data_IF_053399756604
#
_entry.id   IF_053399756604
#
_cell.length_a   1.000
_cell.length_b   1.000
_cell.length_c   1.000
_cell.angle_alpha   90.00
_cell.angle_beta   90.00
_cell.angle_gamma   90.00
#
_symmetry.space_group_name_H-M   'P 1'
#
loop_
_entity.id
_entity.type
_entity.pdbx_description
1 polymer ?
#
# COMPACT_ATOMS: atom_id res chain seq x y z
N UNK A 1 15.39 -18.99 4.55
CA UNK A 1 14.31 -19.92 5.52
C UNK A 1 13.10 -18.60 5.41
N UNK A 2 11.77 -19.21 5.54
CA UNK A 2 10.71 -17.97 5.81
C UNK A 2 10.79 -18.01 7.32
N UNK A 3 10.83 -17.07 7.78
CA UNK A 3 10.19 -16.69 9.44
C UNK A 3 9.73 -15.18 9.41
N UNK A 4 8.86 -15.07 10.37
CA UNK A 4 8.13 -13.86 11.10
C UNK A 4 8.95 -13.61 12.36
N UNK A 5 9.72 -12.75 12.90
CA UNK A 5 9.75 -12.03 13.85
C UNK A 5 9.08 -10.74 14.49
N UNK A 6 8.03 -10.89 15.28
CA UNK A 6 7.35 -10.11 15.81
C UNK A 6 8.05 -9.00 16.44
N UNK A 7 9.14 -8.47 16.49
CA UNK A 7 10.41 -7.41 17.13
C UNK A 7 9.63 -7.59 18.50
N UNK A 8 9.43 -6.34 19.23
CA UNK A 8 9.39 -5.83 20.77
C UNK A 8 7.41 -5.41 20.51
N UNK A 9 7.02 -5.83 21.61
CA UNK A 9 5.14 -5.39 21.06
C UNK A 9 5.06 -4.94 22.87
N UNK A 10 4.72 -3.71 22.53
CA UNK A 10 4.52 -3.10 24.39
C UNK A 10 3.36 -2.62 24.48
N UNK A 11 1.86 -3.31 25.00
CA UNK A 11 1.00 -2.44 25.55
C UNK A 11 0.70 -2.45 26.68
N UNK A 12 0.22 -1.08 27.01
CA UNK A 12 0.37 -0.10 27.64
C UNK A 12 -1.10 0.46 27.48
N UNK A 13 -1.73 1.47 29.14
CA UNK A 13 -2.50 2.46 29.38
C UNK A 13 -1.95 3.70 28.87
N UNK A 14 -2.53 4.36 28.25
CA UNK A 14 -1.74 5.60 28.41
C UNK A 14 -2.98 7.39 28.58
N UNK A 15 -2.28 8.07 29.34
CA UNK A 15 -2.87 9.35 29.04
C UNK A 15 -2.36 10.73 28.63
N UNK A 16 -2.82 10.73 27.33
CA UNK A 16 -1.42 11.38 26.41
C UNK A 16 -2.86 12.47 25.68
N UNK A 17 -2.25 14.00 25.26
CA UNK A 17 -2.83 14.34 24.15
C UNK A 17 -1.86 14.63 22.36
N UNK A 18 -0.25 13.72 22.89
CA UNK A 18 0.66 13.83 21.85
C UNK A 18 1.49 12.07 21.95
N UNK A 19 1.79 11.95 20.53
CA UNK A 19 2.64 11.04 20.50
C UNK A 19 3.54 11.18 19.18
N UNK A 20 5.04 10.77 19.78
CA UNK A 20 6.18 10.63 18.77
C UNK A 20 6.07 9.56 18.02
N UNK A 21 6.07 9.27 16.68
CA UNK A 21 6.57 8.54 15.80
C UNK A 21 7.66 8.49 14.90
N UNK A 22 8.96 8.04 15.00
CA UNK A 22 10.29 8.00 14.02
C UNK A 22 10.17 7.75 12.85
N UNK A 23 10.24 8.29 11.72
CA UNK A 23 10.46 8.12 10.54
C UNK A 23 11.75 8.15 9.63
N UNK A 24 12.19 7.27 8.93
CA UNK A 24 13.23 7.54 8.13
C UNK A 24 13.75 8.73 7.15
N UNK A 25 14.58 8.54 6.54
CA UNK A 25 14.93 9.49 5.82
C UNK A 25 14.05 9.93 4.06
N UNK A 26 13.76 8.41 3.74
CA UNK A 26 12.97 8.90 2.60
C UNK A 26 11.50 9.43 2.55
N UNK A 27 10.74 8.51 3.91
CA UNK A 27 9.81 9.49 4.19
C UNK A 27 9.87 11.09 4.68
N UNK A 28 10.58 11.18 5.56
CA UNK A 28 10.95 12.28 5.87
C UNK A 28 11.38 13.35 5.14
N UNK A 29 11.84 12.89 3.55
CA UNK A 29 11.17 13.69 2.28
C UNK A 29 10.76 13.28 1.64
N UNK A 30 9.79 12.47 1.28
CA UNK A 30 8.44 12.55 0.64
C UNK A 30 7.53 13.21 1.70
N UNK A 31 7.58 13.68 2.86
CA UNK A 31 6.47 14.34 3.71
C UNK A 31 6.87 15.39 3.69
N UNK A 32 7.90 16.17 3.41
CA UNK A 32 8.94 17.52 3.45
C UNK A 32 8.55 18.05 4.70
N UNK A 33 8.95 16.64 5.92
CA UNK A 33 9.13 16.93 7.22
C UNK A 33 10.69 17.64 7.47
N UNK A 34 10.73 18.16 8.75
CA UNK A 34 11.94 19.08 9.36
C UNK A 34 12.81 17.97 10.14
N UNK A 35 12.06 17.46 10.88
CA UNK A 35 12.43 16.22 11.84
C UNK A 35 11.92 15.00 11.64
N UNK A 36 13.00 14.03 12.08
CA UNK A 36 12.74 12.91 11.95
C UNK A 36 11.44 11.84 12.84
N UNK A 37 11.53 12.75 13.49
CA UNK A 37 10.16 12.55 15.05
C UNK A 37 8.93 13.18 14.10
N UNK A 38 7.39 12.47 13.96
CA UNK A 38 6.69 13.10 13.53
C UNK A 38 5.61 13.36 14.70
N UNK A 39 5.72 14.22 15.09
CA UNK A 39 4.77 14.70 16.64
C UNK A 39 2.81 14.82 16.51
N UNK A 40 1.84 13.72 16.43
CA UNK A 40 0.73 14.08 16.28
C UNK A 40 -0.23 13.97 17.77
N UNK A 41 -1.43 14.61 17.79
CA UNK A 41 -2.14 14.39 18.49
C UNK A 41 -3.36 13.34 18.34
N UNK A 42 -3.43 12.22 19.10
CA UNK A 42 -4.22 11.00 18.88
C UNK A 42 -5.50 11.66 19.64
N UNK A 43 -5.63 12.40 20.43
CA UNK A 43 -6.77 12.96 21.40
C UNK A 43 -8.01 13.49 20.79
N UNK A 44 -9.20 13.16 20.63
CA UNK A 44 -10.46 13.28 19.94
C UNK A 44 -11.12 14.78 20.70
N UNK A 45 -10.16 15.55 21.64
CA UNK A 45 -10.49 16.67 22.94
C UNK A 45 -9.53 17.51 22.83
N UNK A 46 -8.54 17.40 21.97
CA UNK A 46 -7.33 18.65 22.54
C UNK A 46 -6.84 18.21 23.35
N UNK A 47 -7.55 17.80 24.55
CA UNK A 47 -6.84 17.28 26.01
C UNK A 47 -6.12 16.00 25.73
N UNK A 48 -5.47 15.78 27.02
CA UNK A 48 -5.00 14.13 27.46
C UNK A 48 -5.67 13.19 27.71
N UNK A 49 -6.11 12.42 26.76
CA UNK A 49 -7.08 11.63 26.83
C UNK A 49 -6.32 9.76 27.14
N UNK A 50 -7.29 9.05 28.56
CA UNK A 50 -7.21 7.64 28.36
C UNK A 50 -7.14 7.08 27.16
N UNK A 51 -6.11 5.64 26.80
CA UNK A 51 -5.89 4.81 25.45
C UNK A 51 -5.28 3.50 25.84
N UNK A 52 -5.88 2.64 25.24
CA UNK A 52 -5.08 1.04 24.87
C UNK A 52 -3.86 1.73 24.12
N UNK A 53 -2.60 1.59 24.53
CA UNK A 53 -1.36 2.10 23.49
C UNK A 53 -1.35 0.20 23.00
N UNK A 54 -0.62 0.29 21.88
CA UNK A 54 0.18 -0.55 21.23
C UNK A 54 1.18 -0.59 20.25
N UNK A 55 2.97 -0.98 20.63
CA UNK A 55 3.36 -0.17 19.99
C UNK A 55 4.63 -1.59 19.70
N UNK A 56 4.86 -1.21 18.35
CA UNK A 56 5.62 -2.38 17.54
C UNK A 56 6.86 -1.95 17.23
N UNK A 57 8.08 -2.31 17.30
CA UNK A 57 9.54 -2.04 17.02
C UNK A 57 9.84 -3.40 16.40
N UNK A 58 10.51 -2.77 15.23
CA UNK A 58 11.56 -3.77 14.57
C UNK A 58 10.72 -5.08 14.21
N UNK A 59 9.31 -5.54 13.53
CA UNK A 59 8.67 -6.32 13.11
C UNK A 59 9.23 -6.79 11.67
N UNK A 60 9.72 -7.78 11.54
CA UNK A 60 10.36 -8.69 10.54
C UNK A 60 9.29 -9.74 10.07
N UNK A 61 8.73 -9.56 8.86
CA UNK A 61 8.16 -11.27 8.22
C UNK A 61 8.92 -10.88 6.79
N UNK A 62 10.21 -12.12 6.19
CA UNK A 62 10.60 -12.36 5.11
C UNK A 62 9.81 -14.12 5.13
N UNK A 63 9.50 -14.26 3.92
CA UNK A 63 8.46 -15.54 3.56
C UNK A 63 8.32 -14.98 1.92
N UNK A 64 8.22 -15.77 1.18
CA UNK A 64 7.93 -15.97 -0.30
C UNK A 64 7.18 -16.65 -0.28
N UNK A 65 5.93 -17.16 -0.47
CA UNK A 65 5.05 -18.32 -0.60
C UNK A 65 4.59 -18.26 -1.98
N UNK A 66 5.75 -19.71 -2.51
CA UNK A 66 5.86 -20.21 -3.35
C UNK A 66 3.82 -21.10 -4.00
N UNK A 67 3.73 -21.36 -3.08
CA UNK A 67 2.43 -22.31 -2.94
C UNK A 67 1.30 -21.39 -1.98
N UNK A 68 0.21 -20.70 -2.95
CA UNK A 68 -0.53 -20.56 -2.34
C UNK A 68 -2.26 -21.22 -2.36
N UNK A 69 -3.03 -22.09 -1.54
CA UNK A 69 -4.05 -22.95 -1.34
C UNK A 69 -5.23 -21.78 -0.79
N UNK A 70 -5.52 -21.75 -1.41
CA UNK A 70 -6.96 -21.33 -0.82
C UNK A 70 -7.85 -22.67 -0.59
N UNK A 71 -8.17 -22.96 0.54
CA UNK A 71 -8.89 -24.19 1.22
C UNK A 71 -10.51 -23.70 1.54
N UNK A 72 -11.60 -23.92 0.93
CA UNK A 72 -13.03 -23.18 1.23
C UNK A 72 -13.57 -24.47 1.90
N UNK A 73 -13.44 -25.76 1.25
CA UNK A 73 -13.47 -27.17 1.54
C UNK A 73 -12.48 -27.81 2.08
N UNK A 74 -12.50 -28.78 3.32
CA UNK A 74 -11.93 -30.34 3.60
C UNK A 74 -12.27 -31.15 3.42
N UNK A 75 -13.41 -31.36 2.90
CA UNK A 75 -13.84 -32.83 2.36
C UNK A 75 -13.84 -33.09 0.98
N UNK A 76 -12.96 -32.36 0.35
CA UNK A 76 -12.78 -33.28 -0.67
C UNK A 76 -11.24 -33.58 -1.04
N UNK A 77 -10.82 -34.43 -1.57
CA UNK A 77 -9.55 -34.65 -1.83
C UNK A 77 -8.47 -33.88 -2.01
N UNK A 78 -7.43 -34.32 -1.65
CA UNK A 78 -6.33 -33.01 -1.85
C UNK A 78 -5.84 -32.87 -3.07
N UNK A 79 -6.02 -31.57 -3.72
CA UNK A 79 -5.28 -31.66 -5.01
C UNK A 79 -3.90 -31.51 -5.11
N UNK A 80 -3.14 -32.73 -5.14
CA UNK A 80 -1.70 -32.41 -5.39
C UNK A 80 -0.67 -32.49 -6.28
N UNK A 81 -1.13 -31.52 -7.44
CA UNK A 81 -0.97 -30.95 -8.11
C UNK A 81 0.62 -30.20 -7.71
N UNK A 82 1.64 -30.89 -8.01
CA UNK A 82 3.06 -30.26 -7.54
C UNK A 82 3.01 -28.83 -9.18
N UNK A 83 2.60 -28.50 -9.51
CA UNK A 83 3.07 -27.76 -11.27
C UNK A 83 2.82 -26.54 -11.44
N UNK A 84 2.57 -25.72 -9.96
CA UNK A 84 2.74 -23.85 -9.31
C UNK A 84 4.20 -23.50 -9.69
N UNK A 85 4.80 -22.91 -10.43
CA UNK A 85 6.02 -22.14 -10.29
C UNK A 85 6.36 -20.97 -9.31
N UNK A 86 4.91 -20.40 -9.65
CA UNK A 86 4.35 -18.82 -9.42
C UNK A 86 4.42 -18.62 -7.29
N UNK A 87 4.91 -17.14 -7.48
CA UNK A 87 4.25 -16.82 -6.02
C UNK A 87 4.61 -15.64 -5.96
N UNK A 88 3.86 -15.20 -4.83
CA UNK A 88 3.42 -13.92 -4.19
C UNK A 88 4.55 -13.58 -3.05
N UNK A 89 5.53 -12.83 -2.90
CA UNK A 89 6.36 -12.44 -2.01
C UNK A 89 5.89 -11.17 -1.44
N UNK A 90 6.20 -10.96 -0.30
CA UNK A 90 5.36 -9.96 0.89
C UNK A 90 6.08 -9.42 1.19
N UNK A 91 7.58 -9.62 2.14
CA UNK A 91 8.36 -9.80 3.07
C UNK A 91 7.99 -8.09 3.31
N UNK A 92 8.17 -7.80 4.65
CA UNK A 92 8.24 -6.70 5.38
C UNK A 92 9.25 -6.39 6.26
N UNK A 93 10.20 -5.36 6.77
CA UNK A 93 11.28 -5.25 7.27
C UNK A 93 11.54 -4.01 8.18
N UNK A 94 11.64 -4.29 9.16
CA UNK A 94 11.66 -3.30 10.29
C UNK A 94 10.38 -2.79 10.39
N UNK A 95 9.32 -2.97 10.16
CA UNK A 95 7.70 -2.26 10.73
C UNK A 95 8.09 -1.81 12.10
N UNK A 96 7.42 -0.72 11.89
CA UNK A 96 7.18 0.37 13.29
C UNK A 96 5.88 0.27 13.50
N UNK A 97 5.05 0.42 14.44
CA UNK A 97 3.68 0.65 14.48
C UNK A 97 3.62 1.28 15.98
N UNK A 98 2.52 2.38 16.09
CA UNK A 98 2.32 3.05 17.07
C UNK A 98 0.47 3.18 16.82
N UNK A 99 -0.38 2.33 17.67
CA UNK A 99 -1.77 2.16 17.63
C UNK A 99 -2.27 2.80 18.54
N UNK A 100 -3.58 3.28 18.76
CA UNK A 100 -3.89 4.24 20.03
C UNK A 100 -5.44 3.73 20.04
N UNK A 101 -6.24 3.68 21.02
CA UNK A 101 -7.04 3.09 20.49
C UNK A 101 -8.14 3.80 21.99
N UNK A 102 -9.40 4.65 21.94
CA UNK A 102 -10.11 4.81 22.83
C UNK A 102 -11.85 4.97 22.70
N UNK A 103 -12.28 5.50 23.07
CA UNK A 103 -14.07 5.74 22.86
C UNK A 103 -14.01 7.09 22.75
N UNK A 104 -15.25 6.86 21.52
CA UNK A 104 -15.05 7.60 20.57
C UNK A 104 -16.79 8.12 20.09
N UNK A 105 -17.33 9.18 19.81
CA UNK A 105 -19.05 9.12 19.23
C UNK A 105 -18.68 9.40 17.92
N UNK A 106 -19.57 8.60 16.95
CA UNK A 106 -19.80 9.42 15.96
C UNK A 106 -21.10 8.88 15.25
N UNK A 107 -21.30 9.95 14.43
CA UNK A 107 -22.70 10.30 13.53
C UNK A 107 -22.74 9.05 12.20
N UNK A 108 -24.11 8.31 12.50
CA UNK A 108 -23.81 7.04 11.48
C UNK A 108 -24.46 7.74 10.24
N UNK A 109 -24.84 7.28 9.23
CA UNK A 109 -25.45 7.75 7.83
C UNK A 109 -26.60 8.50 8.22
N UNK A 110 -27.74 8.03 9.25
CA UNK A 110 -29.24 8.17 9.64
C UNK A 110 -29.04 9.53 10.26
N UNK A 111 -27.74 9.77 10.63
CA UNK A 111 -27.56 10.87 11.67
C UNK A 111 -27.89 10.64 12.74
N UNK A 112 -27.90 9.71 13.17
CA UNK A 112 -27.30 9.10 14.96
C UNK A 112 -26.34 9.09 15.21
N UNK A 113 -26.47 9.42 16.69
CA UNK A 113 -25.18 9.82 17.25
C UNK A 113 -24.81 7.81 18.05
N UNK A 114 -23.91 7.32 17.88
CA UNK A 114 -23.73 6.43 18.36
C UNK A 114 -22.18 6.37 18.83
N UNK A 115 -21.93 4.84 19.77
CA UNK A 115 -20.47 4.76 20.22
C UNK A 115 -19.52 3.72 19.36
N UNK A 116 -18.48 4.37 19.10
CA UNK A 116 -17.73 3.75 17.97
C UNK A 116 -16.25 3.88 19.03
N UNK A 117 -15.44 2.85 18.53
CA UNK A 117 -14.00 2.39 18.32
C UNK A 117 -13.45 3.56 18.07
N UNK A 118 -12.74 4.53 18.41
CA UNK A 118 -11.49 5.82 18.25
C UNK A 118 -10.27 5.21 17.91
N UNK A 119 -9.54 5.46 16.63
CA UNK A 119 -8.36 5.05 16.73
C UNK A 119 -7.08 6.09 16.17
N UNK A 120 -5.81 5.93 16.58
CA UNK A 120 -5.19 7.03 16.08
C UNK A 120 -3.64 5.23 15.59
N UNK A 121 -3.46 5.45 14.57
CA UNK A 121 -2.81 4.38 13.82
C UNK A 121 -1.82 5.19 13.21
N UNK A 122 -0.17 4.67 13.50
CA UNK A 122 0.55 5.18 12.35
C UNK A 122 2.05 4.33 12.57
N UNK A 123 2.15 3.92 11.25
CA UNK A 123 3.13 1.92 10.76
C UNK A 123 3.88 3.20 9.62
N UNK A 124 5.64 2.77 9.96
CA UNK A 124 6.01 2.72 8.99
C UNK A 124 7.27 1.20 8.51
N UNK A 125 7.89 1.22 7.50
CA UNK A 125 8.62 0.34 7.22
C UNK A 125 9.68 0.91 6.49
N UNK A 126 10.76 -0.17 6.80
CA UNK A 126 12.17 0.76 5.62
C UNK A 126 12.37 -0.28 4.65
N UNK A 127 12.63 0.13 3.24
CA UNK A 127 12.82 -0.50 2.12
C UNK A 127 14.03 -1.61 2.26
N UNK A 128 15.28 -1.17 2.49
CA UNK A 128 15.58 -2.15 2.57
C UNK A 128 17.27 -1.95 4.01
N UNK A 129 17.85 -2.71 3.97
CA UNK A 129 18.37 -3.00 5.13
C UNK A 129 19.85 -4.17 5.33
N UNK A 130 20.47 -4.58 5.72
CA UNK A 130 21.14 -6.25 6.21
C UNK A 130 21.41 -6.39 7.93
N UNK A 131 21.12 -7.38 8.38
CA UNK A 131 21.13 -8.00 9.33
C UNK A 131 22.46 -8.23 10.08
N UNK A 132 22.66 -8.55 11.40
CA UNK A 132 24.20 -8.66 11.96
C UNK A 132 25.01 -9.39 11.02
N UNK A 133 24.04 -10.10 10.50
CA UNK A 133 25.34 -11.44 9.29
C UNK A 133 25.74 -10.82 8.19
N UNK A 134 25.26 -9.36 7.50
CA UNK A 134 25.22 -9.14 6.21
C UNK A 134 24.39 -9.73 5.24
N UNK A 135 23.26 -10.57 5.54
CA UNK A 135 21.74 -11.13 4.96
C UNK A 135 21.18 -9.72 4.38
N UNK A 136 20.72 -9.23 3.38
CA UNK A 136 19.89 -8.62 3.23
C UNK A 136 18.25 -8.83 3.46
N UNK A 137 17.75 -7.71 3.80
CA UNK A 137 16.72 -7.56 4.45
C UNK A 137 15.47 -6.40 3.40
N UNK A 138 14.59 -6.61 3.21
CA UNK A 138 13.40 -5.40 2.32
C UNK A 138 12.36 -5.82 2.81
N UNK A 139 11.65 -4.58 2.21
CA UNK A 139 10.09 -4.35 2.09
C UNK A 139 9.64 -4.95 0.90
N UNK A 140 9.12 -5.74 0.98
CA UNK A 140 8.68 -5.88 -1.20
C UNK A 140 7.02 -6.39 -1.25
N UNK A 141 6.93 -6.07 -2.65
CA UNK A 141 6.04 -6.76 -3.06
C UNK A 141 5.86 -7.36 -4.25
N UNK A 142 6.19 -8.90 -4.23
CA UNK A 142 6.82 -9.21 -5.72
C UNK A 142 5.94 -10.52 -6.03
N UNK A 143 5.88 -10.94 -7.76
CA UNK A 143 5.71 -11.94 -8.00
C UNK A 143 6.88 -12.65 -8.09
N UNK A 144 6.96 -13.86 -7.74
CA UNK A 144 7.99 -14.71 -8.11
C UNK A 144 7.36 -15.66 -9.32
N UNK A 145 8.59 -15.85 -10.17
CA UNK A 145 8.61 -17.44 -11.15
C UNK A 145 9.61 -17.93 -10.64
N UNK A 146 9.52 -19.28 -10.02
CA UNK A 146 10.45 -20.54 -10.13
C UNK A 146 10.70 -21.29 -10.71
N UNK A 147 10.26 -21.41 -11.97
CA UNK A 147 10.42 -22.32 -12.84
C UNK A 147 12.00 -23.27 -12.76
N UNK A 148 11.91 -24.29 -13.41
CA UNK A 148 13.22 -24.72 -13.00
C UNK A 148 14.19 -24.40 -14.40
N UNK A 149 15.41 -23.63 -14.05
CA UNK A 149 16.73 -23.53 -14.73
C UNK A 149 17.44 -24.67 -15.75
N UNK A 150 17.98 -24.55 -16.41
CA UNK A 150 18.50 -25.51 -17.18
C UNK A 150 19.61 -26.09 -16.42
N UNK A 151 19.72 -25.62 -15.14
CA UNK A 151 20.59 -26.39 -14.39
C UNK A 151 19.72 -27.19 -13.74
N UNK A 152 18.33 -27.63 -13.50
CA UNK A 152 17.69 -28.42 -12.78
C UNK A 152 17.94 -27.60 -11.48
N UNK A 153 17.61 -26.34 -11.13
CA UNK A 153 17.25 -25.61 -9.48
C UNK A 153 16.89 -24.36 -10.47
N UNK A 154 15.51 -23.88 -9.43
CA UNK A 154 14.59 -22.84 -9.65
C UNK A 154 15.44 -21.52 -10.13
N UNK A 155 15.05 -21.06 -11.03
CA UNK A 155 15.73 -19.77 -11.42
C UNK A 155 15.44 -18.54 -10.72
N UNK A 156 13.84 -18.67 -10.28
CA UNK A 156 13.55 -17.54 -9.19
C UNK A 156 13.81 -15.86 -9.46
N UNK A 157 12.98 -16.01 -10.75
CA UNK A 157 12.71 -14.82 -11.39
C UNK A 157 11.44 -13.83 -10.65
N UNK A 158 11.81 -12.21 -10.45
CA UNK A 158 10.69 -11.39 -9.71
C UNK A 158 10.61 -10.60 -10.64
N UNK A 159 8.78 -10.00 -10.54
CA UNK A 159 9.01 -8.88 -10.72
C UNK A 159 7.80 -7.80 -9.82
N UNK A 160 8.17 -6.77 -9.28
CA UNK A 160 7.34 -5.67 -8.68
C UNK A 160 7.97 -4.55 -7.86
N UNK A 161 7.82 -3.98 -6.63
CA UNK A 161 7.51 -3.27 -5.65
C UNK A 161 8.53 -3.59 -5.06
N UNK A 162 9.89 -3.37 -4.59
CA UNK A 162 10.81 -3.62 -3.31
C UNK A 162 11.51 -2.15 -2.92
N UNK A 163 12.72 -2.59 -2.33
CA UNK A 163 12.27 -1.36 -1.28
C UNK A 163 11.50 -0.85 -0.89
N UNK A 164 10.49 -0.91 -0.49
CA UNK A 164 9.59 0.01 -0.24
C UNK A 164 9.57 0.52 0.88
N UNK A 165 9.96 1.93 1.29
CA UNK A 165 9.86 2.81 2.44
C UNK A 165 8.43 3.53 2.93
N UNK A 166 8.03 3.15 3.75
CA UNK A 166 6.70 3.61 3.81
C UNK A 166 6.05 4.06 5.06
N UNK A 167 5.16 5.15 5.32
CA UNK A 167 4.36 5.48 6.15
C UNK A 167 3.36 5.47 6.30
N UNK A 168 2.49 5.29 7.22
CA UNK A 168 0.87 5.29 7.31
C UNK A 168 0.58 5.69 8.33
N UNK A 169 -0.45 6.86 8.22
CA UNK A 169 -1.23 7.44 9.18
C UNK A 169 -2.54 7.67 9.14
N UNK A 170 -3.59 6.97 9.90
CA UNK A 170 -5.04 7.25 10.28
C UNK A 170 -5.00 7.58 11.58
N UNK A 171 -6.11 8.50 11.84
CA UNK A 171 -7.27 8.80 12.66
C UNK A 171 -8.56 8.78 12.57
N UNK A 172 -9.53 8.27 13.28
CA UNK A 172 -10.82 8.35 13.23
C UNK A 172 -11.84 7.70 13.90
N UNK A 173 -12.46 6.80 13.90
CA UNK A 173 -13.38 5.84 14.46
C UNK A 173 -13.93 4.51 13.65
N UNK A 174 -14.05 3.50 13.99
CA UNK A 174 -14.51 2.33 13.72
C UNK A 174 -15.83 2.29 14.48
N UNK A 175 -16.97 2.18 13.63
CA UNK A 175 -19.01 2.31 14.21
C UNK A 175 -19.47 0.86 13.63
N UNK A 176 -20.36 0.60 14.26
CA UNK A 176 -20.96 -0.72 14.12
C UNK A 176 -22.18 -0.08 13.25
N UNK A 177 -22.48 -0.49 12.54
CA UNK A 177 -23.81 -0.10 12.06
C UNK A 177 -24.82 -1.69 11.70
N UNK A 178 -26.31 -1.21 11.82
CA UNK A 178 -26.92 -2.52 11.59
C UNK A 178 -26.45 -3.98 10.91
N UNK A 179 -25.55 -3.20 9.48
CA UNK A 179 -25.51 -4.34 8.14
C UNK A 179 -24.54 -4.07 7.49
N UNK A 180 -23.61 -3.20 8.13
CA UNK A 180 -22.26 -2.58 7.97
C UNK A 180 -21.45 -2.11 8.89
N UNK A 181 -19.76 -2.98 8.87
CA UNK A 181 -19.07 -2.21 9.46
C UNK A 181 -18.19 -0.29 9.18
N UNK A 182 -18.25 0.24 9.40
CA UNK A 182 -17.83 1.57 9.19
C UNK A 182 -16.97 2.23 9.84
N UNK A 183 -15.99 1.96 8.83
CA UNK A 183 -14.97 2.92 9.20
C UNK A 183 -14.55 4.17 8.39
N UNK A 184 -14.33 5.15 9.37
CA UNK A 184 -13.97 6.72 8.97
C UNK A 184 -12.75 7.34 9.44
N UNK A 185 -11.75 7.74 8.41
CA UNK A 185 -10.42 8.08 8.89
C UNK A 185 -10.91 10.06 8.47
N UNK A 186 -10.93 10.50 9.60
CA UNK A 186 -10.89 12.29 9.70
C UNK A 186 -9.74 12.57 9.32
N UNK A 187 -8.52 11.76 9.46
CA UNK A 187 -6.95 12.27 8.37
C UNK A 187 -6.19 10.46 7.95
N UNK A 188 -6.16 10.47 6.81
CA UNK A 188 -5.54 9.69 6.24
C UNK A 188 -4.04 10.20 5.28
N UNK A 189 -3.10 9.97 5.83
CA UNK A 189 -1.86 9.98 5.42
C UNK A 189 -1.02 8.67 4.83
N UNK A 190 -0.61 8.44 3.71
CA UNK A 190 -0.06 7.39 3.20
C UNK A 190 0.99 7.84 1.93
N UNK A 191 1.99 7.38 2.73
CA UNK A 191 3.25 8.08 2.03
C UNK A 191 4.50 6.87 1.44
N UNK A 192 4.93 6.60 0.66
CA UNK A 192 5.55 5.36 -0.08
C UNK A 192 6.64 5.67 -1.04
N UNK A 193 7.92 5.58 -0.39
CA UNK A 193 8.79 5.51 -1.95
C UNK A 193 9.30 3.45 -2.25
N UNK A 194 9.43 3.33 -3.59
CA UNK A 194 9.88 2.11 -3.99
C UNK A 194 10.07 1.61 -5.61
N UNK A 195 11.27 0.80 -5.56
CA UNK A 195 11.41 0.59 -6.86
C UNK A 195 10.38 -0.57 -7.58
N UNK A 196 10.36 -0.30 -8.81
CA UNK A 196 9.84 -1.19 -9.86
C UNK A 196 10.70 -2.02 -10.59
N UNK A 197 11.05 -2.95 -10.12
CA UNK A 197 11.74 -3.88 -10.32
C UNK A 197 11.26 -5.09 -11.18
N UNK A 198 12.43 -5.59 -12.10
CA UNK A 198 12.43 -7.20 -12.56
C UNK A 198 13.64 -7.61 -12.23
N UNK A 199 14.13 -8.88 -11.92
CA UNK A 199 15.62 -9.37 -11.92
C UNK A 199 15.40 -10.78 -10.97
N UNK A 200 16.46 -11.31 -10.46
CA UNK A 200 16.29 -12.49 -9.93
C UNK A 200 16.62 -12.14 -8.35
N UNK A 201 16.12 -13.51 -7.53
CA UNK A 201 16.39 -13.02 -6.19
C UNK A 201 17.86 -13.32 -5.86
N UNK A 202 18.55 -12.55 -4.71
CA UNK A 202 19.31 -12.97 -3.92
C UNK A 202 19.50 -14.11 -3.98
N UNK A 203 20.95 -14.81 -4.14
CA UNK A 203 21.36 -16.18 -4.14
C UNK A 203 20.83 -17.33 -5.06
N UNK A 204 19.98 -16.76 -5.55
CA UNK A 204 19.42 -17.52 -7.12
C UNK A 204 20.65 -17.86 -8.11
N UNK A 205 20.72 -18.95 -8.52
CA UNK A 205 21.83 -18.74 -9.62
C UNK A 205 20.92 -18.21 -11.61
N UNK A 206 22.14 -17.98 -12.08
CA UNK A 206 21.88 -17.11 -13.40
C UNK A 206 20.97 -18.34 -13.88
N UNK A 207 20.59 -18.05 -15.10
CA UNK A 207 20.21 -19.27 -16.29
C UNK A 207 20.79 -18.87 -17.47
N UNK A 208 21.38 -20.30 -18.31
CA UNK A 208 22.03 -20.62 -18.96
C UNK A 208 21.52 -19.01 -20.08
N UNK A 209 22.56 -18.06 -21.38
CA UNK A 209 21.77 -18.07 -22.40
C UNK A 209 20.87 -18.57 -23.03
N UNK A 210 20.02 -17.76 -23.92
CA UNK A 210 19.06 -18.23 -24.33
C UNK A 210 19.92 -19.39 -26.10
N UNK A 211 19.63 -20.33 -25.73
CA UNK A 211 20.07 -21.36 -26.78
C UNK A 211 20.96 -22.15 -26.74
N UNK A 212 21.81 -21.92 -25.17
CA UNK A 212 23.14 -22.71 -24.44
C UNK A 212 22.27 -23.73 -23.52
N UNK A 213 22.40 -25.00 -23.56
CA UNK A 213 22.20 -25.82 -22.97
C UNK A 213 22.89 -26.63 -21.09
N UNK A 214 24.17 -25.80 -21.66
CA UNK A 214 25.02 -25.76 -20.83
C UNK A 214 25.73 -24.54 -20.47
N UNK A 215 26.09 -23.75 -18.84
CA UNK A 215 27.02 -22.76 -18.92
C UNK A 215 27.14 -23.09 -17.15
N UNK A 216 28.14 -21.78 -16.87
CA UNK A 216 28.57 -21.91 -15.75
C UNK A 216 27.42 -21.27 -14.73
N UNK A 217 27.64 -22.21 -13.51
CA UNK A 217 26.78 -21.54 -12.11
C UNK A 217 27.34 -20.09 -11.56
N UNK A 218 26.54 -19.17 -11.94
CA UNK A 218 26.92 -18.17 -11.25
C UNK A 218 25.67 -18.03 -10.64
N UNK A 219 26.13 -17.28 -9.50
CA UNK A 219 25.29 -16.94 -8.27
C UNK A 219 24.72 -14.81 -8.58
N UNK A 220 23.59 -15.12 -8.46
CA UNK A 220 23.06 -13.56 -7.85
C UNK A 220 23.78 -13.21 -6.64
N UNK A 221 24.18 -11.90 -6.77
CA UNK A 221 24.94 -11.75 -5.33
C UNK A 221 23.55 -10.98 -4.41
N UNK A 222 24.29 -12.00 -3.61
CA UNK A 222 23.50 -11.66 -1.96
C UNK A 222 22.99 -9.73 -1.67
N UNK A 223 23.85 -8.79 -1.97
CA UNK A 223 23.06 -7.46 -1.86
C UNK A 223 22.73 -6.97 -3.31
N UNK A 224 21.91 -7.75 -3.84
CA UNK A 224 21.42 -7.62 -5.42
C UNK A 224 20.40 -6.51 -5.12
N UNK A 225 19.31 -6.87 -4.18
CA UNK A 225 18.50 -5.84 -3.77
C UNK A 225 18.86 -4.17 -3.19
N UNK A 226 20.36 -4.03 -3.26
CA UNK A 226 21.12 -2.96 -3.17
C UNK A 226 21.29 -2.31 -4.43
N UNK A 227 21.74 -3.08 -4.93
CA UNK A 227 22.24 -2.75 -6.36
C UNK A 227 20.95 -1.86 -7.30
N UNK A 228 21.01 -1.13 -8.40
CA UNK A 228 20.18 -0.82 -9.53
C UNK A 228 20.09 -1.53 -10.45
N UNK A 229 20.79 -2.66 -10.30
CA UNK A 229 21.19 -3.39 -12.30
C UNK A 229 19.75 -3.90 -12.66
N UNK A 230 18.87 -4.39 -12.07
CA UNK A 230 17.14 -4.68 -12.10
C UNK A 230 16.34 -3.71 -11.79
N UNK A 231 16.49 -2.52 -11.53
CA UNK A 231 15.28 -1.52 -11.56
C UNK A 231 15.12 -0.67 -12.42
N UNK A 232 14.00 -0.75 -13.19
CA UNK A 232 13.41 -0.19 -14.07
C UNK A 232 13.04 1.52 -13.95
N UNK A 233 12.31 1.36 -12.70
CA UNK A 233 11.63 2.93 -12.15
C UNK A 233 11.76 3.19 -11.00
N UNK A 234 11.65 4.07 -10.02
CA UNK A 234 11.47 4.26 -8.86
C UNK A 234 9.85 5.35 -9.02
N UNK A 235 9.36 4.84 -8.03
CA UNK A 235 8.07 5.30 -7.67
C UNK A 235 8.01 5.75 -6.16
N UNK A 236 7.46 7.03 -6.46
CA UNK A 236 6.76 8.16 -4.55
C UNK A 236 5.85 8.69 -4.85
N UNK A 237 4.78 8.61 -3.95
CA UNK A 237 3.38 8.60 -3.44
C UNK A 237 3.38 8.97 -2.58
N UNK A 238 2.20 10.39 -2.34
CA UNK A 238 1.84 10.75 -1.00
C UNK A 238 0.20 10.94 -1.23
N UNK A 239 -0.35 10.35 -0.47
CA UNK A 239 -1.64 10.53 -0.58
C UNK A 239 -2.39 10.82 0.99
N UNK A 240 -3.09 12.27 0.82
CA UNK A 240 -3.39 12.57 2.05
C UNK A 240 -4.67 13.05 1.93
N UNK A 241 -5.80 12.92 3.07
CA UNK A 241 -6.89 13.32 3.00
C UNK A 241 -7.54 12.60 4.31
N UNK A 242 -8.91 12.58 3.79
CA UNK A 242 -9.78 11.72 4.37
C UNK A 242 -11.04 11.05 4.06
N UNK A 243 -11.18 10.07 4.42
CA UNK A 243 -12.20 8.59 3.82
C UNK A 243 -13.27 8.35 5.03
N UNK A 244 -13.72 7.10 3.82
CA UNK A 244 -14.97 6.33 4.67
C UNK A 244 -14.64 5.30 4.05
N UNK A 245 -15.02 4.29 4.30
CA UNK A 245 -15.01 2.89 4.45
C UNK A 245 -16.22 1.71 4.38
N UNK A 246 -17.13 1.01 4.40
CA UNK A 246 -18.47 0.70 4.28
C UNK A 246 -17.71 -1.07 4.06
N UNK A 247 -17.50 -1.52 5.35
CA UNK A 247 -17.49 -3.26 4.05
C UNK A 247 -19.00 -3.79 4.77
N UNK A 248 -19.59 -3.81 4.25
CA UNK A 248 -21.13 -4.74 3.79
C UNK A 248 -20.98 -6.04 3.55
N UNK A 249 -20.90 -6.91 4.88
CA UNK A 249 -21.21 -8.33 4.48
C UNK A 249 -22.18 -8.63 3.88
N UNK A 250 -22.22 -9.72 2.55
CA UNK A 250 -23.35 -10.22 1.92
C UNK A 250 -24.56 -11.23 3.02
N UNK A 251 -25.63 -10.68 2.85
CA UNK A 251 -26.87 -11.19 3.51
C UNK A 251 -27.30 -12.62 2.28
N UNK A 252 -27.46 -13.36 3.55
CA UNK A 252 -27.76 -14.54 3.24
C UNK A 252 -29.64 -14.15 2.75
N UNK A 253 -29.95 -13.76 2.21
CA UNK A 253 -31.37 -13.47 1.77
C UNK A 253 -31.92 -15.03 1.29
N UNK A 254 -33.62 -15.34 1.58
CA UNK A 254 -34.38 -16.22 0.98
C UNK A 254 -34.06 -16.65 -0.58
N UNK A 255 -33.75 -16.84 -0.95
CA UNK A 255 -33.34 -16.60 -2.73
C UNK A 255 -31.94 -16.30 -3.02
N UNK A 256 -30.84 -16.30 -2.02
CA UNK A 256 -29.40 -15.63 -2.27
C UNK A 256 -28.87 -16.53 -3.12
N UNK A 257 -28.40 -16.04 -4.05
CA UNK A 257 -27.27 -16.57 -4.71
C UNK A 257 -25.60 -16.53 -4.82
N UNK A 258 -24.71 -17.43 -5.08
CA UNK A 258 -23.80 -16.53 -5.39
C UNK A 258 -23.18 -15.52 -6.14
N UNK A 259 -23.99 -15.18 -6.93
CA UNK A 259 -24.10 -13.66 -7.69
C UNK A 259 -24.80 -12.65 -6.57
N UNK A 260 -25.37 -12.88 -5.41
CA UNK A 260 -26.36 -12.16 -4.91
C UNK A 260 -25.51 -11.77 -3.60
N UNK A 261 -24.95 -13.13 -2.96
CA UNK A 261 -24.44 -13.03 -1.76
C UNK A 261 -22.73 -12.88 -1.88
N UNK A 262 -22.29 -11.49 -1.44
CA UNK A 262 -20.63 -11.11 -2.02
C UNK A 262 -20.61 -9.82 -0.89
N UNK A 263 -18.83 -10.26 -0.14
CA UNK A 263 -18.85 -8.70 0.46
C UNK A 263 -18.58 -7.73 -0.32
N UNK A 264 -19.10 -6.93 0.04
CA UNK A 264 -19.24 -5.59 -0.61
C UNK A 264 -18.31 -4.34 0.05
N UNK A 265 -17.68 -3.17 -0.69
CA UNK A 265 -16.57 -2.42 -0.08
C UNK A 265 -17.06 -1.32 -0.38
N UNK A 266 -17.21 -0.19 0.12
CA UNK A 266 -17.92 1.16 -0.54
C UNK A 266 -17.12 1.94 0.26
N UNK A 267 -16.13 2.89 -0.26
CA UNK A 267 -15.25 4.22 0.07
C UNK A 267 -15.43 5.25 -0.66
N UNK A 268 -15.11 6.22 0.49
CA UNK A 268 -15.45 7.79 -0.08
C UNK A 268 -13.75 8.04 0.55
N UNK A 269 -13.04 8.81 -0.59
CA UNK A 269 -11.75 9.18 0.13
C UNK A 269 -11.99 10.48 -0.88
N UNK A 270 -11.57 11.64 0.00
CA UNK A 270 -11.38 13.19 -0.27
C UNK A 270 -10.12 13.76 0.40
N UNK A 271 -9.12 14.07 -1.10
CA UNK A 271 -8.02 14.76 -0.75
C UNK A 271 -8.03 15.61 -0.12
N UNK A 272 -7.07 16.36 0.51
CA UNK A 272 -6.81 17.68 1.18
C UNK A 272 -6.74 18.57 0.32
N UNK A 273 -7.67 19.77 0.64
CA UNK A 273 -7.13 21.00 -0.47
C UNK A 273 -6.21 21.94 -0.51
N UNK A 274 -5.62 22.17 -1.11
CA UNK A 274 -4.54 23.01 -1.17
C UNK A 274 -4.89 24.73 -1.42
N UNK A 275 -4.69 25.32 -0.12
CA UNK A 275 -4.80 27.25 -0.23
C UNK A 275 -3.76 27.39 -1.79
N UNK A 276 -4.73 28.34 -2.03
CA UNK A 276 -4.24 29.42 -2.91
C UNK A 276 -2.65 29.97 -3.40
N UNK A 277 -2.39 29.78 -1.80
CA UNK A 277 -0.73 29.97 -1.86
C UNK A 277 0.53 28.92 -2.11
N UNK A 278 -0.39 27.84 -1.57
CA UNK A 278 0.42 26.38 -1.81
C UNK A 278 0.19 25.73 -3.64
N UNK A 279 -1.08 26.05 -3.76
CA UNK A 279 -1.53 26.08 -5.19
C UNK A 279 -0.56 26.41 -6.32
N UNK A 280 -0.08 27.95 -6.05
CA UNK A 280 0.65 29.00 -6.56
C UNK A 280 2.40 28.82 -6.53
N UNK A 281 3.08 27.17 -5.24
CA UNK A 281 4.27 27.22 -5.01
C UNK A 281 4.40 25.99 -5.56
N UNK A 282 5.38 26.12 -6.53
CA UNK A 282 5.97 24.75 -7.20
C UNK A 282 6.37 23.89 -6.84
N UNK A 283 6.73 24.85 -5.45
CA UNK A 283 7.95 23.22 -3.99
C UNK A 283 6.59 22.60 -3.33
N UNK A 284 5.41 22.76 -3.38
CA UNK A 284 4.12 22.26 -2.91
C UNK A 284 3.62 20.79 -3.69
N UNK A 285 3.89 20.00 -3.48
CA UNK A 285 3.24 18.94 -4.07
C UNK A 285 2.26 19.04 -4.07
N UNK A 286 1.82 18.64 -2.92
CA UNK A 286 0.20 18.16 -2.11
C UNK A 286 0.05 16.61 -2.17
N UNK A 287 -0.90 16.20 -2.18
CA UNK A 287 -1.02 14.78 -2.61
C UNK A 287 -0.53 15.07 -4.40
N UNK A 288 0.43 13.22 -4.42
CA UNK A 288 1.38 13.43 -5.67
C UNK A 288 1.58 11.70 -6.01
N UNK A 289 1.56 11.57 -7.09
CA UNK A 289 2.56 10.06 -7.70
C UNK A 289 3.57 10.39 -8.74
N UNK A 290 4.77 10.10 -8.49
CA UNK A 290 6.00 10.48 -8.77
C UNK A 290 6.40 8.62 -9.67
N UNK A 291 6.40 9.01 -10.79
CA UNK A 291 7.72 8.25 -11.49
C UNK A 291 8.76 8.29 -11.98
N UNK A 292 10.27 8.30 -11.17
CA UNK A 292 11.32 8.43 -12.35
C UNK A 292 12.38 7.81 -12.14
N UNK A 293 13.14 7.95 -13.14
CA UNK A 293 14.45 7.27 -13.39
C UNK A 293 15.74 7.93 -13.38
N UNK A 294 16.74 7.25 -12.86
CA UNK A 294 17.77 7.82 -12.48
C UNK A 294 19.01 7.52 -13.13
N UNK A 295 19.59 8.51 -13.85
CA UNK A 295 20.88 7.42 -14.99
C UNK A 295 22.05 8.03 -13.85
N UNK A 296 23.29 7.23 -13.71
CA UNK A 296 24.20 7.87 -13.25
C UNK A 296 25.46 6.51 -13.85
N UNK A 297 26.42 8.11 -14.35
CA UNK A 297 27.85 7.70 -15.39
C UNK A 297 28.81 7.19 -13.94
N UNK A 298 28.06 7.34 -12.67
CA UNK A 298 29.91 7.06 -11.64
C UNK A 298 30.05 8.29 -11.07
N UNK A 299 29.76 9.73 -11.81
CA UNK A 299 30.30 10.81 -11.30
C UNK A 299 29.40 12.27 -11.31
N UNK A 300 28.22 11.60 -11.86
CA UNK A 300 27.24 12.56 -12.34
C UNK A 300 25.38 11.59 -12.37
N UNK A 301 24.54 11.98 -11.50
CA UNK A 301 23.49 11.62 -10.91
C UNK A 301 22.39 12.52 -11.55
N UNK A 302 21.54 11.81 -12.76
CA UNK A 302 20.44 12.79 -13.12
C UNK A 302 19.31 11.76 -13.30
N UNK A 303 18.33 12.62 -12.65
CA UNK A 303 17.05 11.90 -12.21
C UNK A 303 15.75 12.43 -13.09
N UNK A 304 15.56 11.92 -14.32
CA UNK A 304 14.13 12.26 -14.96
C UNK A 304 12.83 11.32 -13.91
N UNK A 305 11.81 12.70 -14.49
CA UNK A 305 10.77 11.97 -13.71
C UNK A 305 9.67 12.67 -14.07
N UNK A 306 7.86 11.64 -14.10
CA UNK A 306 6.86 12.18 -14.68
C UNK A 306 5.66 12.58 -13.41
N UNK A 307 5.36 13.23 -12.79
CA UNK A 307 4.69 13.83 -11.96
C UNK A 307 2.82 13.82 -12.15
N UNK A 308 2.02 13.46 -11.09
CA UNK A 308 1.08 13.78 -11.27
C UNK A 308 0.96 14.48 -9.52
N UNK A 309 1.22 15.87 -9.68
CA UNK A 309 1.09 16.59 -8.00
C UNK A 309 -0.45 17.25 -7.83
N UNK A 310 -0.38 17.96 -6.52
CA UNK A 310 -1.49 18.60 -6.22
C UNK A 310 -3.24 18.18 -6.43
N UNK A 311 -3.00 16.44 -6.36
CA UNK A 311 -4.40 15.54 -6.45
C UNK A 311 -5.45 16.24 -5.62
N UNK A 312 -6.63 16.85 -6.04
CA UNK A 312 -7.44 17.09 -5.27
C UNK A 312 -9.17 16.81 -5.77
N UNK A 313 -9.84 16.90 -4.69
CA UNK A 313 -11.30 16.49 -5.29
C UNK A 313 -11.62 15.07 -4.54
N UNK A 314 -13.02 14.09 -4.89
CA UNK A 314 -13.55 13.18 -4.07
C UNK A 314 -13.15 11.82 -5.89
N UNK A 315 -12.70 10.43 -4.84
CA UNK A 315 -12.56 9.36 -5.00
C UNK A 315 -13.52 8.50 -4.42
N UNK A 316 -14.63 7.66 -5.32
CA UNK A 316 -15.48 6.63 -4.80
C UNK A 316 -14.66 5.42 -5.34
N UNK A 317 -14.79 4.52 -4.35
CA UNK A 317 -14.42 3.07 -4.61
C UNK A 317 -15.95 2.38 -4.36
N UNK A 318 -16.21 1.46 -5.10
CA UNK A 318 -17.03 0.28 -5.43
C UNK A 318 -16.65 -0.68 -5.52
N UNK A 319 -16.05 -1.81 -4.10
CA UNK A 319 -15.41 -2.86 -4.67
C UNK A 319 -16.54 -4.02 -4.50
N UNK A 320 -16.31 -5.31 -5.03
CA UNK A 320 -17.21 -6.59 -4.54
C UNK A 320 -16.11 -7.76 -4.96
N UNK A 321 -16.32 -8.26 -3.73
CA UNK A 321 -15.81 -9.82 -3.72
C UNK A 321 -16.68 -10.86 -3.96
N UNK A 322 -16.84 -11.64 -5.23
CA UNK A 322 -17.72 -12.78 -5.17
C UNK A 322 -17.39 -13.74 -5.21
N UNK A 323 -17.62 -15.07 -4.13
CA UNK A 323 -16.94 -16.39 -4.24
C UNK A 323 -17.24 -17.25 -4.69
N UNK A 324 -17.12 -17.81 -6.23
CA UNK A 324 -17.90 -18.77 -6.60
C UNK A 324 -17.49 -19.95 -6.43
N UNK A 325 -18.25 -21.18 -6.80
CA UNK A 325 -17.66 -22.58 -6.76
C UNK A 325 -16.03 -22.88 -7.18
N UNK A 326 -15.71 -22.36 -8.33
CA UNK A 326 -14.73 -22.75 -8.90
C UNK A 326 -14.11 -21.26 -9.50
N UNK A 327 -13.89 -20.04 -8.47
CA UNK A 327 -13.69 -18.40 -9.05
C UNK A 327 -13.86 -17.52 -7.36
N UNK A 328 -12.93 -17.01 -7.57
CA UNK A 328 -12.83 -15.44 -6.86
C UNK A 328 -12.85 -14.29 -8.00
N UNK A 329 -14.04 -13.84 -7.80
CA UNK A 329 -14.05 -12.56 -8.79
C UNK A 329 -14.10 -11.22 -8.04
N UNK A 330 -12.96 -10.55 -8.39
CA UNK A 330 -12.60 -8.82 -7.90
C UNK A 330 -13.48 -8.25 -8.29
N UNK A 331 -14.60 -7.19 -8.15
CA UNK A 331 -14.93 -6.14 -9.04
C UNK A 331 -14.92 -4.88 -8.34
N UNK A 332 -14.32 -3.82 -8.95
CA UNK A 332 -13.67 -2.52 -8.98
C UNK A 332 -14.04 -1.69 -9.53
N UNK A 333 -14.79 -0.91 -9.42
CA UNK A 333 -15.25 0.78 -9.77
C UNK A 333 -14.61 1.97 -8.50
N UNK A 334 -13.67 2.40 -9.58
CA UNK A 334 -13.43 4.26 -9.10
C UNK A 334 -14.34 5.09 -9.45
N UNK A 335 -14.86 5.95 -8.56
CA UNK A 335 -15.72 7.03 -9.42
C UNK A 335 -15.35 8.45 -9.01
N UNK A 336 -15.18 9.10 -10.25
CA UNK A 336 -14.85 10.18 -9.95
C UNK A 336 -16.05 11.10 -9.60
N UNK A 337 -15.75 12.32 -9.43
CA UNK A 337 -16.20 13.42 -8.92
C UNK A 337 -18.14 12.89 -8.74
N UNK A 338 -17.99 11.61 -8.24
CA UNK A 338 -19.26 11.12 -7.40
C UNK A 338 -20.31 11.65 -6.56
N UNK A 339 -19.92 12.41 -5.86
CA UNK A 339 -20.55 13.38 -5.15
C UNK A 339 -21.38 14.06 -6.17
N UNK A 340 -21.38 14.55 -7.19
CA UNK A 340 -22.08 15.27 -8.21
C UNK A 340 -23.24 14.44 -8.71
N UNK A 341 -23.30 13.52 -8.29
CA UNK A 341 -24.56 12.62 -8.71
C UNK A 341 -25.54 12.76 -8.05
N UNK A 342 -24.89 13.54 -6.60
CA UNK A 342 -26.34 13.69 -5.62
C UNK A 342 -26.88 14.79 -5.84
N UNK A 343 -27.28 15.88 -6.56
CA UNK A 343 -27.81 16.79 -7.07
C UNK A 343 -26.81 18.22 -7.36
N UNK A 344 -25.55 17.95 -7.64
CA UNK A 344 -25.12 19.42 -7.68
C UNK A 344 -23.66 19.01 -9.13
N UNK A 345 -22.86 20.45 -8.75
CA UNK A 345 -21.91 19.93 -9.70
C UNK A 345 -20.85 19.42 -9.09
N UNK A 346 -20.62 19.26 -8.13
CA UNK A 346 -19.74 18.27 -7.33
C UNK A 346 -18.22 18.98 -7.36
N UNK A 347 -17.33 18.33 -7.09
CA UNK A 347 -15.67 18.46 -7.13
C UNK A 347 -15.13 17.93 -8.09
N UNK A 348 -14.45 18.13 -9.22
CA UNK A 348 -14.07 17.13 -9.96
C UNK A 348 -12.25 16.85 -9.35
N UNK A 349 -12.01 15.77 -9.74
CA UNK A 349 -11.00 14.84 -9.51
C UNK A 349 -9.74 15.90 -10.24
N UNK A 350 -8.98 16.51 -9.32
CA UNK A 350 -7.92 17.56 -10.27
C UNK A 350 -6.31 17.15 -9.67
N UNK A 351 -5.65 17.01 -10.73
CA UNK A 351 -4.09 16.99 -10.79
C UNK A 351 -3.55 17.66 -11.38
N UNK A 352 -2.05 18.17 -11.46
CA UNK A 352 -1.18 18.75 -12.42
C UNK A 352 -0.34 18.06 -12.55
N UNK A 353 0.54 18.13 -14.54
CA UNK A 353 0.61 17.11 -14.83
C UNK A 353 2.32 17.86 -14.47
N UNK A 354 3.20 17.24 -13.90
CA UNK A 354 4.66 17.94 -14.08
C UNK A 354 6.07 16.99 -14.82
N UNK A 355 6.89 17.67 -15.68
CA UNK A 355 7.49 16.83 -15.79
C UNK A 355 8.91 17.35 -14.99
N UNK A 356 10.47 16.70 -14.91
CA UNK A 356 11.49 16.90 -14.85
C UNK A 356 12.43 16.08 -16.19
N UNK A 357 12.97 16.81 -17.08
CA UNK A 357 13.92 15.96 -18.20
C UNK A 357 15.55 16.22 -17.11
N UNK A 358 15.77 16.76 -16.33
CA UNK A 358 16.67 17.86 -16.60
C UNK A 358 16.78 18.20 -14.92
N UNK A 359 16.16 16.84 -14.01
CA UNK A 359 16.18 17.60 -12.15
C UNK A 359 15.27 18.28 -11.60
N UNK A 360 15.02 19.77 -12.52
CA UNK A 360 13.86 20.57 -12.32
C UNK A 360 12.54 20.21 -13.17
N UNK A 361 11.76 20.47 -12.04
CA UNK A 361 10.19 20.11 -11.62
C UNK A 361 9.83 21.02 -12.75
N UNK A 362 9.21 21.05 -14.09
CA UNK A 362 8.29 21.85 -14.89
C UNK A 362 6.90 21.22 -14.79
N UNK A 363 5.66 22.42 -14.52
CA UNK A 363 4.26 22.05 -14.83
C UNK A 363 3.84 22.07 -16.11
N UNK A 364 3.24 21.15 -16.84
CA UNK A 364 3.09 21.06 -18.33
C UNK A 364 1.74 20.95 -18.49
N UNK A 365 0.77 20.27 -17.73
CA UNK A 365 -0.84 20.46 -17.28
C UNK A 365 -1.55 20.75 -16.41
N UNK A 366 -2.52 20.95 -16.53
CA UNK A 366 -3.40 20.62 -15.83
C UNK A 366 -4.78 19.28 -16.45
N UNK A 367 -4.95 18.10 -15.17
CA UNK A 367 -6.36 17.32 -15.68
C UNK A 367 -7.08 17.60 -14.53
N UNK A 368 -8.36 17.52 -15.40
CA UNK A 368 -9.81 17.60 -14.53
C UNK A 368 -10.09 16.61 -15.11
N UNK A 369 -10.94 15.81 -14.14
CA UNK A 369 -12.15 14.52 -13.78
C UNK A 369 -13.37 14.70 -13.58
N UNK A 370 -14.20 15.43 -14.85
CA UNK A 370 -15.41 15.92 -13.87
C UNK A 370 -16.52 15.05 -13.96
N UNK A 371 -16.35 14.02 -14.48
CA UNK A 371 -17.26 12.44 -13.92
C UNK A 371 -16.80 11.35 -14.14
N UNK A 372 -17.54 10.11 -14.30
CA UNK A 372 -17.56 8.87 -14.75
C UNK A 372 -17.10 8.29 -13.76
N UNK A 373 -16.40 6.61 -13.97
CA UNK A 373 -16.25 5.83 -13.46
C UNK A 373 -15.16 4.78 -14.21
N UNK A 374 -13.89 4.39 -13.88
CA UNK A 374 -13.13 3.37 -13.84
C UNK A 374 -13.94 2.28 -13.45
N UNK A 375 -13.64 0.81 -14.38
CA UNK A 375 -14.07 -0.37 -13.37
C UNK A 375 -13.11 -1.40 -14.02
N UNK A 376 -12.26 -2.27 -13.06
CA UNK A 376 -11.75 -3.18 -13.36
C UNK A 376 -12.18 -4.05 -12.87
N UNK A 377 -12.30 -5.62 -13.16
CA UNK A 377 -12.39 -7.08 -12.61
C UNK A 377 -11.28 -8.02 -12.88
N UNK A 378 -11.29 -8.10 -12.09
CA UNK A 378 -10.37 -9.73 -11.87
C UNK A 378 -11.01 -10.75 -11.10
N UNK A 379 -11.17 -11.62 -12.24
CA UNK A 379 -11.43 -13.39 -11.95
C UNK A 379 -10.09 -14.02 -12.16
N UNK A 380 -9.93 -14.77 -11.05
CA UNK A 380 -9.05 -15.83 -10.24
C UNK A 380 -9.57 -17.05 -10.33
N UNK A 381 -9.42 -18.10 -11.00
CA UNK A 381 -9.81 -19.13 -11.37
C UNK A 381 -8.50 -20.11 -10.90
N UNK A 382 -8.68 -20.87 -9.75
CA UNK A 382 -7.38 -22.00 -9.16
C UNK A 382 -7.47 -23.08 -10.63
N UNK A 383 -6.47 -23.76 -10.86
CA UNK A 383 -6.57 -24.51 -11.47
C UNK A 383 -6.23 -26.30 -10.69
#
# INVERSE_FOLDING_TARGET
>A
NAYIDFGQIYINNIRTNSMGFVVNDQIKTILGAQNYELIYNPSPTGNASNMAFIAVRGLDFQAIARKARFISDNSIAVNNTNEGTWGLGIPLYNLNANAAFFAKKYTNTVGTVKDGLGYDIAVSTDGYGEDSQGNPKTTSIIVIDGAMSKHGEEVNYYTGLRNIDSYFKANGVIGFNENEIYIKADSLLFAANAEIAIGQLPGALYNCPAGVDSCAKEVVPINNFAKKDDVLASIAFMLDGKGELFIIPGLEAVGGTPQSNYLSFKSNFEFNTLSSTDLSNESKKGSFISLSNTDSNGTTTKTSSFNLNKMQGHLGLNGKIHMQKDSVVIDNQVQFNHKALAGGQGTAFRTEVALSPTSTMQKVADIAITGGAMRSTLGITPR
#
